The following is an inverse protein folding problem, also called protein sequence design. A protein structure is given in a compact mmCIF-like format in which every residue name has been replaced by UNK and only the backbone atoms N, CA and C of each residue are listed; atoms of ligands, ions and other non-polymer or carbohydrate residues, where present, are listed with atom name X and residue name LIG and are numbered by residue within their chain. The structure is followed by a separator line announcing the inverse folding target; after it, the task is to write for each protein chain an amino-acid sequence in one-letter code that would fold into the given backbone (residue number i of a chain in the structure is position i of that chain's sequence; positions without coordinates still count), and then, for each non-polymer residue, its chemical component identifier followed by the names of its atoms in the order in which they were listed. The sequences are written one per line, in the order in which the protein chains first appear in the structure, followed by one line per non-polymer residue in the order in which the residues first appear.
data_IF_647722654337
#
_entry.id   IF_647722654337
#
_cell.length_a   1.000
_cell.length_b   1.000
_cell.length_c   1.000
_cell.angle_alpha   90.00
_cell.angle_beta   90.00
_cell.angle_gamma   90.00
#
_symmetry.space_group_name_H-M   'P 1'
#
loop_
_entity.id
_entity.type
_entity.pdbx_description
1 polymer ?
#
# COMPACT_ATOMS: atom_id res chain seq x y z
N UNK A 1 33.61 -6.48 5.71
CA UNK A 1 32.79 -7.15 5.27
C UNK A 1 31.88 -5.73 4.97
N UNK A 2 31.62 -5.84 3.56
CA UNK A 2 30.43 -4.94 2.99
C UNK A 2 29.16 -5.75 2.68
N UNK A 3 27.97 -5.98 3.78
CA UNK A 3 26.85 -6.09 3.50
C UNK A 3 26.56 -5.10 2.06
N UNK A 4 26.36 -5.76 0.73
CA UNK A 4 25.83 -4.92 -0.10
C UNK A 4 24.62 -5.30 -0.11
N UNK A 5 23.61 -4.55 0.73
CA UNK A 5 22.24 -4.80 0.21
C UNK A 5 21.70 -4.52 -0.90
N UNK A 6 21.49 -5.71 -1.60
CA UNK A 6 20.58 -5.42 -2.95
C UNK A 6 19.75 -4.39 -3.24
N UNK A 7 19.64 -3.13 -3.74
CA UNK A 7 18.69 -2.75 -3.88
C UNK A 7 17.69 -2.98 -4.90
N UNK A 8 16.66 -3.59 -4.56
CA UNK A 8 15.38 -3.92 -5.72
C UNK A 8 14.81 -2.35 -6.32
N UNK A 9 14.85 -1.35 -5.91
CA UNK A 9 13.92 -0.40 -6.51
C UNK A 9 12.83 0.10 -5.78
N UNK A 10 12.33 1.30 -6.33
CA UNK A 10 10.94 1.86 -5.33
C UNK A 10 9.97 0.62 -6.01
N UNK A 11 8.94 -0.17 -5.08
CA UNK A 11 7.45 -0.36 -5.17
C UNK A 11 6.50 -0.07 -5.24
N UNK A 12 5.64 0.50 -6.27
CA UNK A 12 4.30 1.08 -6.22
C UNK A 12 3.36 0.02 -5.73
N UNK A 13 2.54 0.14 -4.39
CA UNK A 13 1.58 -0.55 -4.47
C UNK A 13 0.18 0.63 -4.75
N UNK A 14 -0.48 -0.23 -5.79
CA UNK A 14 -1.74 0.63 -6.29
C UNK A 14 -2.83 -0.22 -5.94
N UNK A 15 -3.72 0.25 -4.78
CA UNK A 15 -5.28 0.20 -3.91
C UNK A 15 -6.28 0.57 -5.13
N UNK A 16 -7.23 0.11 -5.52
CA UNK A 16 -8.27 1.31 -6.00
C UNK A 16 -8.83 0.85 -4.88
N UNK A 17 -9.96 1.47 -4.74
CA UNK A 17 -11.09 1.14 -3.53
C UNK A 17 -12.44 1.60 -4.10
N UNK A 18 -13.66 0.88 -3.36
CA UNK A 18 -14.73 1.07 -4.00
C UNK A 18 -15.61 0.58 -2.39
N UNK A 19 -15.98 1.66 -1.67
CA UNK A 19 -16.70 1.23 -0.43
C UNK A 19 -16.32 0.13 0.75
N UNK A 20 -14.90 0.75 0.50
CA UNK A 20 -13.80 -0.50 1.11
C UNK A 20 -13.23 0.61 2.73
N UNK A 21 -13.60 1.57 2.97
CA UNK A 21 -13.30 2.19 4.17
C UNK A 21 -12.81 1.63 5.09
N UNK A 22 -13.67 0.57 5.66
CA UNK A 22 -13.45 -0.73 6.51
C UNK A 22 -12.61 -1.05 6.60
N UNK A 23 -11.20 -1.71 5.32
CA UNK A 23 -10.48 -1.98 5.57
C UNK A 23 -9.21 -1.69 4.82
N UNK A 24 -9.49 -0.21 4.91
CA UNK A 24 -8.11 0.60 4.15
C UNK A 24 -7.04 0.65 5.18
N UNK A 25 -7.58 0.90 6.76
CA UNK A 25 -6.73 0.68 7.60
C UNK A 25 -5.91 -0.75 8.21
N UNK A 26 -6.22 -2.08 7.47
CA UNK A 26 -5.88 -2.97 7.69
C UNK A 26 -4.63 -3.21 6.55
N UNK A 27 -5.15 -2.94 5.61
CA UNK A 27 -4.32 -2.85 4.29
C UNK A 27 -3.13 -1.89 4.29
N UNK A 28 -3.29 -0.63 4.89
CA UNK A 28 -2.20 0.09 5.28
C UNK A 28 -1.16 -0.27 6.32
N UNK A 29 -1.57 -0.89 7.25
CA UNK A 29 -0.84 -1.66 8.49
C UNK A 29 -0.29 -3.20 8.20
N UNK A 30 -0.83 -3.51 7.13
CA UNK A 30 -0.18 -4.40 6.46
C UNK A 30 1.30 -4.58 5.44
N UNK A 31 0.78 -3.31 4.40
CA UNK A 31 1.75 -2.72 3.84
C UNK A 31 2.92 -2.32 4.78
N UNK A 32 2.82 -1.77 5.58
CA UNK A 32 3.42 -1.03 6.56
C UNK A 32 4.43 -2.16 7.36
N UNK A 33 3.92 -3.50 7.48
CA UNK A 33 4.61 -4.95 8.05
C UNK A 33 5.26 -5.53 6.88
N UNK A 34 5.45 -5.00 5.67
CA UNK A 34 5.99 -6.08 4.58
C UNK A 34 7.63 -5.62 5.50
N UNK A 35 8.49 -7.12 4.97
CA UNK A 35 9.90 -6.97 4.97
C UNK A 35 10.82 -6.17 4.32
N UNK A 36 10.59 -5.48 2.63
CA UNK A 36 10.58 -4.89 2.10
C UNK A 36 9.84 -3.34 2.40
N UNK A 37 10.81 -2.41 2.62
CA UNK A 37 10.73 -0.59 3.04
C UNK A 37 10.84 -0.05 1.85
N UNK A 38 11.21 -0.09 0.80
CA UNK A 38 11.29 1.02 -0.10
C UNK A 38 10.12 0.94 -1.31
N UNK A 39 8.70 1.09 -0.30
CA UNK A 39 7.50 0.95 -0.90
C UNK A 39 6.55 2.08 -0.87
N UNK A 40 5.81 2.33 -1.80
CA UNK A 40 4.90 3.58 -2.21
C UNK A 40 3.53 2.68 -2.28
N UNK A 41 2.69 3.54 -1.46
CA UNK A 41 1.34 3.20 -1.62
C UNK A 41 0.29 4.11 -1.87
N UNK A 42 -0.54 3.95 -3.23
CA UNK A 42 -1.39 4.54 -4.05
C UNK A 42 -2.43 4.50 -3.94
N UNK A 43 -3.65 4.65 -3.18
CA UNK A 43 -4.82 4.48 -2.83
C UNK A 43 -6.06 5.49 -3.63
N UNK A 44 -6.67 4.86 -4.74
CA UNK A 44 -7.29 5.66 -6.00
C UNK A 44 -8.90 5.61 -5.33
N UNK A 45 -9.88 6.08 -5.05
CA UNK A 45 -11.22 6.07 -4.96
C UNK A 45 -11.91 6.33 -6.41
N UNK A 46 -12.58 5.64 -6.80
CA UNK A 46 -13.94 6.07 -8.00
C UNK A 46 -15.09 6.79 -7.64
N UNK A 47 -14.80 7.47 -6.55
CA UNK A 47 -16.06 8.48 -6.35
C UNK A 47 -17.31 7.74 -5.48
N UNK A 48 -16.54 6.34 -4.83
CA UNK A 48 -17.66 5.03 -4.23
C UNK A 48 -18.66 6.20 -3.37
N UNK A 49 -20.03 6.15 -3.54
CA UNK A 49 -20.90 6.80 -2.98
C UNK A 49 -21.37 5.54 -1.80
N UNK A 50 -20.59 6.36 -0.96
CA UNK A 50 -21.16 5.75 0.91
C UNK A 50 -22.49 6.53 0.94
N UNK A 51 -23.42 5.69 0.53
CA UNK A 51 -24.80 6.35 0.63
C UNK A 51 -25.83 6.23 -0.07
N UNK A 52 -26.68 5.16 0.33
CA UNK A 52 -28.25 4.96 0.06
C UNK A 52 -29.02 4.60 1.47
#
# INVERSE_FOLDING_TARGET
MHNMQQDYGLVSIITPTWACADFIAETIKSIQCQTYQNGELLIQDDCSKEGA
#
